data_IF_879699733839
#
_entry.id   IF_879699733839
#
_cell.length_a   1.000
_cell.length_b   1.000
_cell.length_c   1.000
_cell.angle_alpha   90.00
_cell.angle_beta   90.00
_cell.angle_gamma   90.00
#
_symmetry.space_group_name_H-M   'P 1'
#
loop_
_entity.id
_entity.type
_entity.pdbx_description
1 polymer ?
#
# COMPACT_ATOMS: atom_id res chain seq x y z
N UNK A 1 6.19 -12.03 -12.47
CA UNK A 1 5.50 -10.71 -13.11
C UNK A 1 6.43 -9.92 -12.32
N UNK A 2 6.86 -9.19 -13.10
CA UNK A 2 8.27 -8.25 -12.74
C UNK A 2 7.08 -7.24 -11.37
N UNK A 3 7.48 -7.08 -10.33
CA UNK A 3 6.63 -5.96 -9.02
C UNK A 3 7.45 -5.07 -9.37
N UNK A 4 6.13 -3.58 -9.69
CA UNK A 4 6.53 -2.49 -9.78
C UNK A 4 7.20 -1.66 -8.38
N UNK A 5 7.84 -1.19 -8.42
CA UNK A 5 8.86 -0.14 -7.72
C UNK A 5 8.08 0.74 -6.76
N UNK A 6 7.43 1.09 -7.70
CA UNK A 6 6.17 1.68 -6.41
C UNK A 6 4.99 1.32 -5.60
N UNK A 7 4.55 0.03 -6.42
CA UNK A 7 3.94 -1.03 -5.15
C UNK A 7 4.60 -1.18 -4.02
N UNK A 8 5.75 -1.61 -4.64
CA UNK A 8 6.48 -2.09 -3.34
C UNK A 8 7.16 -1.00 -2.23
N UNK A 9 7.20 0.37 -2.28
CA UNK A 9 7.19 1.12 -1.44
C UNK A 9 5.57 1.70 -0.78
N UNK A 10 4.88 1.28 -1.95
CA UNK A 10 3.83 2.23 -1.01
C UNK A 10 3.37 0.96 0.01
N UNK A 11 3.44 -0.64 -0.76
CA UNK A 11 2.78 -1.70 0.73
C UNK A 11 3.99 -1.58 1.58
N UNK A 12 5.36 -0.92 1.28
CA UNK A 12 5.97 -1.27 2.57
C UNK A 12 5.76 0.51 3.93
N UNK A 13 5.19 0.85 3.21
CA UNK A 13 4.64 2.28 3.65
C UNK A 13 3.15 2.17 4.53
N UNK A 14 2.37 1.61 3.96
CA UNK A 14 1.38 0.80 4.93
C UNK A 14 1.61 0.03 5.69
N UNK A 15 2.37 -1.18 5.58
CA UNK A 15 2.81 -2.24 5.87
C UNK A 15 3.64 -1.23 7.56
N UNK A 16 4.20 -0.32 7.61
CA UNK A 16 5.14 0.23 8.67
C UNK A 16 4.25 0.90 9.20
N UNK A 17 3.18 1.94 8.61
CA UNK A 17 2.29 2.44 9.53
C UNK A 17 1.28 1.55 10.60
N UNK A 18 0.54 0.42 9.28
CA UNK A 18 -0.31 -0.66 10.46
C UNK A 18 0.25 -0.71 11.49
N UNK A 19 1.75 -1.36 11.39
CA UNK A 19 2.18 -1.81 12.91
C UNK A 19 2.73 -1.37 13.76
N UNK A 20 2.80 0.06 13.13
CA UNK A 20 3.00 0.94 14.32
C UNK A 20 1.72 1.26 14.92
N UNK A 21 0.58 1.36 14.41
CA UNK A 21 -0.58 1.05 15.06
C UNK A 21 -1.00 -0.40 15.79
N UNK A 22 -0.11 -1.18 15.47
CA UNK A 22 -0.64 -2.45 16.45
C UNK A 22 -1.20 -3.12 15.75
N UNK A 23 -1.61 -3.16 14.59
CA UNK A 23 -2.68 -3.85 13.62
C UNK A 23 -1.84 -5.28 13.08
N UNK A 24 -2.54 -6.48 12.96
CA UNK A 24 -1.96 -7.60 11.98
C UNK A 24 -2.71 -7.29 10.70
N UNK A 25 -2.34 -7.96 9.94
CA UNK A 25 -2.66 -7.79 8.57
C UNK A 25 -4.09 -8.44 8.54
N UNK A 26 -4.19 -9.50 9.59
CA UNK A 26 -6.23 -9.84 9.89
C UNK A 26 -6.70 -9.03 9.96
N UNK A 27 -6.23 -8.37 11.27
CA UNK A 27 -7.10 -7.14 11.61
C UNK A 27 -7.10 -6.04 11.20
N UNK A 28 -6.34 -5.77 10.01
CA UNK A 28 -6.82 -4.44 9.25
C UNK A 28 -7.58 -4.61 8.66
N UNK A 29 -7.03 -5.94 7.42
CA UNK A 29 -7.93 -6.62 6.49
C UNK A 29 -9.62 -6.71 7.28
N UNK A 30 -9.95 -7.52 8.33
CA UNK A 30 -11.28 -7.14 8.28
C UNK A 30 -11.97 -5.87 8.94
N UNK A 31 -10.97 -4.96 9.34
CA UNK A 31 -11.78 -3.58 10.04
C UNK A 31 -11.66 -2.69 8.96
N UNK A 32 -11.26 -3.00 7.76
CA UNK A 32 -11.30 -2.11 6.79
C UNK A 32 -12.81 -3.00 5.62
N UNK A 33 -13.06 -4.57 5.88
CA UNK A 33 -13.78 -5.01 5.10
C UNK A 33 -12.69 -5.73 3.49
N UNK A 34 -11.36 -5.98 4.29
CA UNK A 34 -10.89 -6.30 3.12
C UNK A 34 -10.28 -8.11 3.11
N UNK A 35 -10.36 -8.52 2.18
CA UNK A 35 -9.35 -9.66 2.23
C UNK A 35 -8.13 -9.91 3.22
N UNK A 36 -7.71 -10.61 4.24
CA UNK A 36 -6.51 -11.08 4.63
C UNK A 36 -5.11 -11.12 3.58
N UNK A 37 -5.63 -12.25 2.12
CA UNK A 37 -4.82 -12.16 1.42
C UNK A 37 -4.32 -10.96 0.16
N UNK A 38 -5.58 -10.28 0.07
CA UNK A 38 -5.43 -8.82 -0.61
C UNK A 38 -4.28 -8.22 0.08
N UNK A 39 -5.17 -7.45 1.21
CA UNK A 39 -3.72 -7.15 2.34
C UNK A 39 -2.44 -7.43 2.29
N UNK A 40 -2.02 -8.98 2.52
CA UNK A 40 -0.75 -9.45 2.67
C UNK A 40 -0.33 -9.23 0.86
N UNK A 41 -1.10 -9.17 -0.16
CA UNK A 41 -0.19 -8.81 -1.34
C UNK A 41 -0.18 -7.30 -2.13
N UNK A 42 -1.17 -6.96 -1.02
CA UNK A 42 -0.96 -5.03 -1.46
C UNK A 42 0.59 -4.78 -0.49
N UNK A 43 1.11 -5.44 0.59
CA UNK A 43 2.20 -4.97 1.44
C UNK A 43 3.33 -5.52 0.92
N UNK A 44 3.30 -6.55 0.06
CA UNK A 44 4.21 -7.20 -1.04
C UNK A 44 4.63 -6.90 -2.54
N UNK A 45 3.70 -5.35 -2.53
CA UNK A 45 3.71 -4.94 -4.09
C UNK A 45 3.24 -5.45 -5.42
N UNK A 46 2.15 -6.79 -4.79
CA UNK A 46 1.56 -7.57 -5.94
C UNK A 46 0.39 -7.23 -6.20
N UNK A 47 -0.08 -6.49 -5.59
CA UNK A 47 -1.10 -5.59 -6.15
C UNK A 47 -1.68 -4.01 -6.08
N UNK A 48 -2.08 -3.67 -6.85
CA UNK A 48 -2.41 -1.91 -7.04
C UNK A 48 -3.72 -1.54 -6.56
N UNK A 49 -3.41 -1.11 -5.19
CA UNK A 49 -4.23 -0.90 -4.12
C UNK A 49 -5.72 0.40 -5.22
N UNK A 50 -6.82 -0.16 -5.01
CA UNK A 50 -7.51 0.88 -5.50
C UNK A 50 -7.86 2.28 -4.51
N UNK A 51 -7.89 3.41 -4.92
CA UNK A 51 -8.04 4.45 -4.19
C UNK A 51 -8.66 4.61 -2.85
N UNK A 52 -10.64 3.64 -3.51
CA UNK A 52 -11.27 3.73 -2.19
C UNK A 52 -10.17 2.76 -0.86
N UNK A 53 -10.08 1.63 -1.25
CA UNK A 53 -9.22 0.64 -0.25
C UNK A 53 -8.09 1.37 0.51
N UNK A 54 -7.48 2.27 0.14
CA UNK A 54 -6.41 3.18 0.54
C UNK A 54 -7.24 3.84 1.18
N UNK A 55 -8.47 4.79 1.17
CA UNK A 55 -8.92 5.96 2.18
C UNK A 55 -9.64 4.92 3.28
N UNK A 56 -10.07 3.54 2.98
CA UNK A 56 -10.73 2.80 3.86
C UNK A 56 -9.50 2.46 5.27
N UNK A 57 -7.97 2.10 4.55
CA UNK A 57 -7.27 1.86 5.33
C UNK A 57 -6.83 3.61 6.21
N UNK A 58 -6.47 4.31 5.55
CA UNK A 58 -6.29 5.24 6.29
C UNK A 58 -7.12 5.65 7.56
N UNK A 59 -8.50 5.45 6.86
CA UNK A 59 -9.72 5.45 8.44
C UNK A 59 -9.35 4.40 9.72
N UNK A 60 -9.31 3.19 9.33
CA UNK A 60 -9.53 2.34 10.35
C UNK A 60 -7.96 3.18 10.99
N UNK A 61 -6.48 3.35 10.77
CA UNK A 61 -5.68 3.64 11.05
C UNK A 61 -5.32 5.04 11.46
N UNK A 62 -6.26 6.24 11.59
CA UNK A 62 -6.51 7.38 11.75
C UNK A 62 -5.47 7.81 11.42
N UNK A 63 -4.93 7.88 10.01
CA UNK A 63 -3.72 8.91 9.57
C UNK A 63 -4.51 9.76 8.29
N UNK A 64 -3.83 10.24 8.03
CA UNK A 64 -4.46 11.29 6.23
C UNK A 64 -3.88 9.96 5.26
N UNK A 65 -4.68 9.83 4.23
CA UNK A 65 -4.77 9.33 3.22
C UNK A 65 -2.94 9.28 2.30
N UNK A 66 -2.50 10.61 2.48
CA UNK A 66 -1.44 11.03 2.08
C UNK A 66 -0.37 10.24 2.62
N UNK A 67 0.04 10.34 3.99
CA UNK A 67 0.50 9.44 4.80
C UNK A 67 0.74 7.52 4.50
N UNK A 68 -0.06 7.05 3.99
CA UNK A 68 0.16 5.58 3.20
C UNK A 68 0.91 5.71 1.74
N UNK A 69 1.20 6.79 1.32
CA UNK A 69 1.97 6.84 0.27
C UNK A 69 3.19 7.41 0.17
N UNK A 70 4.56 6.75 0.32
CA UNK A 70 5.66 8.05 0.12
C UNK A 70 5.59 9.03 -0.63
N UNK A 71 6.32 10.45 -0.29
CA UNK A 71 6.98 10.98 -0.68
C UNK A 71 7.36 11.08 -2.43
N UNK A 72 6.78 12.45 -3.44
CA UNK A 72 7.07 11.69 -4.95
C UNK A 72 8.03 11.88 -5.07
N UNK A 73 9.17 12.38 -4.38
CA UNK A 73 10.48 12.40 -4.82
C UNK A 73 11.02 10.67 -4.35
N UNK A 74 10.61 9.63 -3.61
CA UNK A 74 10.75 8.62 -3.49
C UNK A 74 10.08 7.43 -4.59
N UNK A 75 8.93 7.93 -5.37
CA UNK A 75 8.38 7.24 -6.56
C UNK A 75 9.06 7.21 -7.77
N UNK A 76 8.97 6.35 -8.88
CA UNK A 76 9.23 6.38 -9.77
C UNK A 76 7.81 6.81 -10.62
N UNK A 77 8.15 7.80 -11.69
CA UNK A 77 7.30 8.56 -12.83
C UNK A 77 6.96 6.89 -13.68
N UNK A 78 5.53 6.40 -13.63
CA UNK A 78 5.17 5.62 -14.09
C UNK A 78 4.82 5.73 -15.55
N UNK A 79 5.29 7.26 -16.30
CA UNK A 79 5.43 7.51 -17.55
C UNK A 79 6.44 7.73 -18.00
N UNK A 80 7.87 7.69 -17.21
CA UNK A 80 8.98 7.07 -17.60
C UNK A 80 8.93 6.11 -17.59
N UNK A 81 8.84 4.89 -18.89
CA UNK A 81 8.86 3.66 -19.43
C UNK A 81 10.09 4.49 -19.67
N UNK A 82 11.58 3.55 -18.94
CA UNK A 82 12.52 3.23 -19.45
C UNK A 82 12.40 2.20 -20.16
N UNK A 83 12.67 2.80 -21.87
CA UNK A 83 12.76 1.53 -22.73
C UNK A 83 14.34 1.06 -22.82
N UNK A 84 14.17 -0.32 -22.29
CA UNK A 84 15.25 -1.09 -21.84
C UNK A 84 14.92 -2.54 -21.61
N UNK A 85 14.40 -3.29 -22.98
CA UNK A 85 14.56 -4.69 -23.05
C UNK A 85 13.73 -5.40 -22.11
#
# INVERSE_FOLDING_TARGET
>A
MRKHVNLIKIGDQIRTIRSSKGFSQEGLAAAATLGRTYMGRVERGEQNISIQNLIKIAFILNVNVGELVPPLCELENPANIRSND
#
